data_IF_460367677165
#
_entry.id   IF_460367677165
#
_cell.length_a   1.000
_cell.length_b   1.000
_cell.length_c   1.000
_cell.angle_alpha   90.00
_cell.angle_beta   90.00
_cell.angle_gamma   90.00
#
_symmetry.space_group_name_H-M   'P 1'
#
loop_
_entity.id
_entity.type
_entity.pdbx_description
1 polymer ?
#
# COMPACT_ATOMS: atom_id res chain seq x y z
N UNK A 1 17.74 -35.87 45.24
CA UNK A 1 17.84 -34.27 44.65
C UNK A 1 17.56 -33.88 43.04
N UNK A 2 16.03 -33.37 43.34
CA UNK A 2 15.56 -33.19 42.06
C UNK A 2 15.81 -31.63 41.64
N UNK A 3 16.76 -31.55 40.42
CA UNK A 3 16.49 -30.61 39.69
C UNK A 3 15.44 -29.93 39.07
N UNK A 4 15.22 -28.88 39.08
CA UNK A 4 14.14 -28.09 38.42
C UNK A 4 14.90 -27.65 37.39
N UNK A 5 14.69 -27.78 35.93
CA UNK A 5 14.66 -26.75 34.42
C UNK A 5 14.28 -25.59 34.47
N UNK A 6 14.30 -24.78 35.01
CA UNK A 6 13.53 -23.70 34.12
C UNK A 6 13.80 -23.43 32.70
N UNK A 7 12.83 -23.51 31.70
CA UNK A 7 12.90 -22.85 30.64
C UNK A 7 13.53 -21.02 30.63
N UNK A 8 14.73 -21.59 30.11
CA UNK A 8 15.17 -20.26 29.55
C UNK A 8 14.39 -19.16 28.97
N UNK A 9 14.60 -17.75 29.25
CA UNK A 9 13.85 -16.64 28.91
C UNK A 9 13.94 -16.58 27.63
N UNK A 10 15.03 -17.03 26.50
CA UNK A 10 14.63 -17.39 25.04
C UNK A 10 14.03 -17.76 24.10
N UNK A 11 13.32 -18.84 24.52
CA UNK A 11 12.42 -19.45 23.95
C UNK A 11 11.09 -19.03 23.82
N UNK A 12 10.47 -17.74 24.63
CA UNK A 12 9.07 -17.20 25.14
C UNK A 12 9.05 -16.13 23.61
N UNK A 13 10.21 -15.85 23.71
CA UNK A 13 10.30 -14.73 22.25
C UNK A 13 10.55 -15.32 20.97
N UNK A 14 11.21 -16.16 20.53
CA UNK A 14 10.99 -16.54 19.60
C UNK A 14 9.57 -17.34 19.27
N UNK A 15 9.31 -18.39 19.98
CA UNK A 15 7.30 -18.37 20.15
C UNK A 15 6.91 -17.53 19.36
N UNK A 16 7.34 -16.28 19.71
CA UNK A 16 5.84 -15.33 19.66
C UNK A 16 5.76 -14.75 18.03
N UNK A 17 7.05 -14.80 17.80
CA UNK A 17 7.70 -14.53 16.41
C UNK A 17 7.26 -15.33 15.28
N UNK A 18 7.17 -16.81 15.81
CA UNK A 18 6.78 -18.01 14.72
C UNK A 18 5.44 -17.92 14.68
N UNK A 19 4.49 -17.78 15.62
CA UNK A 19 3.31 -17.78 15.30
C UNK A 19 2.38 -16.62 14.96
N UNK A 20 3.54 -14.93 14.16
CA UNK A 20 2.93 -14.38 13.29
C UNK A 20 3.10 -14.47 12.00
N UNK A 21 4.02 -15.63 11.39
CA UNK A 21 4.64 -16.10 10.22
C UNK A 21 3.33 -16.75 9.95
N UNK A 22 1.91 -17.03 10.46
CA UNK A 22 0.81 -17.50 9.55
C UNK A 22 0.51 -16.93 8.19
N UNK A 23 0.86 -17.47 6.95
CA UNK A 23 0.11 -16.88 5.40
C UNK A 23 -1.08 -16.72 6.06
N UNK A 24 -0.92 -15.33 6.05
CA UNK A 24 -2.92 -14.41 6.14
C UNK A 24 -3.08 -14.83 4.42
N UNK A 25 -3.90 -15.54 4.24
CA UNK A 25 -4.50 -15.39 2.81
C UNK A 25 -4.96 -14.26 2.99
N UNK A 26 -4.58 -13.07 1.81
CA UNK A 26 -4.99 -12.05 1.92
C UNK A 26 -5.99 -11.81 1.64
N UNK A 27 -7.26 -11.92 2.11
CA UNK A 27 -8.44 -11.39 1.90
C UNK A 27 -8.26 -10.15 1.06
N UNK A 28 -8.90 -10.24 0.14
CA UNK A 28 -9.33 -9.14 -1.13
C UNK A 28 -10.77 -8.81 -0.92
N UNK A 29 -10.63 -6.76 -0.81
CA UNK A 29 -11.49 -5.97 -1.41
C UNK A 29 -12.15 -6.56 -2.00
N UNK A 30 -13.78 -6.43 -2.72
CA UNK A 30 -14.58 -6.16 -3.80
C UNK A 30 -14.96 -4.69 -3.90
N UNK A 31 -14.72 -3.88 -4.92
CA UNK A 31 -15.80 -2.29 -4.62
C UNK A 31 -16.59 -2.87 -5.72
N UNK A 32 -18.03 -3.04 -6.56
CA UNK A 32 -18.45 -2.30 -7.66
C UNK A 32 -19.01 -1.24 -7.65
N UNK A 33 -19.71 -0.65 -8.80
CA UNK A 33 -20.80 0.31 -8.33
C UNK A 33 -21.22 0.66 -9.98
N UNK A 34 -21.91 1.75 -10.22
CA UNK A 34 -22.06 2.37 -11.79
C UNK A 34 -21.51 3.94 -11.91
N UNK A 35 -21.71 3.91 -13.70
CA UNK A 35 -21.56 4.93 -13.91
C UNK A 35 -22.74 5.11 -15.32
N UNK A 36 -23.01 6.79 -14.84
CA UNK A 36 -24.20 7.15 -15.57
C UNK A 36 -23.63 8.52 -15.95
N UNK A 37 -24.35 8.65 -16.89
CA UNK A 37 -24.45 10.82 -17.31
C UNK A 37 -25.39 11.47 -16.51
N UNK A 38 -25.23 12.42 -16.65
CA UNK A 38 -26.34 13.51 -15.66
C UNK A 38 -27.99 13.31 -16.09
N UNK A 39 -28.14 12.69 -17.47
CA UNK A 39 -29.60 12.29 -17.82
C UNK A 39 -29.76 10.84 -16.90
N UNK A 40 -29.11 10.25 -16.28
CA UNK A 40 -29.26 9.11 -15.46
C UNK A 40 -29.10 8.07 -16.59
N UNK A 41 -28.69 8.03 -17.75
CA UNK A 41 -28.47 6.78 -18.38
C UNK A 41 -26.84 6.25 -18.34
N UNK A 42 -26.77 4.72 -18.62
CA UNK A 42 -25.83 4.19 -18.10
C UNK A 42 -24.57 4.50 -19.23
N UNK A 43 -23.43 4.64 -18.61
CA UNK A 43 -22.13 4.91 -19.77
C UNK A 43 -21.55 3.21 -19.58
N UNK A 44 -21.42 2.40 -20.83
CA UNK A 44 -20.62 1.63 -21.22
C UNK A 44 -19.20 1.98 -21.56
N UNK A 45 -18.32 0.88 -20.73
CA UNK A 45 -16.78 1.68 -21.75
C UNK A 45 -16.41 2.51 -20.85
N UNK A 46 -16.94 2.97 -19.97
CA UNK A 46 -16.31 3.77 -18.84
C UNK A 46 -14.65 2.93 -18.01
N UNK A 47 -14.07 3.62 -17.72
CA UNK A 47 -12.71 3.18 -17.30
C UNK A 47 -12.82 4.01 -15.29
N UNK A 48 -12.52 2.69 -14.83
CA UNK A 48 -12.62 2.96 -12.94
C UNK A 48 -11.04 2.83 -13.21
N UNK A 49 -10.44 3.94 -12.02
CA UNK A 49 -9.23 3.80 -11.52
C UNK A 49 -9.09 3.88 -10.11
N UNK A 50 -8.73 2.36 -9.38
CA UNK A 50 -8.51 2.60 -8.58
C UNK A 50 -7.36 2.43 -7.96
N UNK A 51 -7.18 3.79 -6.41
CA UNK A 51 -5.67 3.61 -6.51
C UNK A 51 -5.08 4.21 -4.97
N UNK A 52 -4.75 3.28 -4.68
CA UNK A 52 -4.02 3.35 -3.01
C UNK A 52 -2.35 3.42 -2.16
N UNK A 53 -2.06 4.51 -2.44
CA UNK A 53 -0.68 4.44 -2.15
C UNK A 53 0.18 3.77 -1.04
N UNK A 54 -0.76 2.85 -0.77
CA UNK A 54 -0.28 2.37 0.98
C UNK A 54 -0.43 0.99 0.27
N UNK A 55 -1.26 0.30 -0.57
CA UNK A 55 -1.37 -0.87 -1.24
C UNK A 55 -0.07 -1.32 -2.65
N UNK A 56 -0.11 -2.59 -1.97
CA UNK A 56 0.44 -3.00 -3.43
C UNK A 56 -0.05 -4.53 -3.93
N UNK A 57 -0.57 -4.58 -5.31
CA UNK A 57 -0.45 -3.89 -6.06
C UNK A 57 -1.20 -2.45 -5.38
N UNK A 58 -0.41 -1.12 -5.92
CA UNK A 58 -1.48 0.31 -5.67
C UNK A 58 -2.67 1.02 -6.59
N UNK A 59 -3.01 0.10 -7.92
CA UNK A 59 -3.63 0.39 -8.72
C UNK A 59 -4.41 -0.28 -9.71
N UNK A 60 -5.69 0.11 -9.63
CA UNK A 60 -6.51 -0.94 -10.28
C UNK A 60 -7.41 -0.74 -11.05
N UNK A 61 -7.84 -1.10 -12.44
CA UNK A 61 -8.70 -0.78 -13.75
C UNK A 61 -9.71 -2.03 -14.05
N UNK A 62 -11.26 -1.04 -13.78
CA UNK A 62 -11.94 -2.09 -14.55
C UNK A 62 -12.89 -0.88 -15.55
N UNK A 63 -13.36 -1.87 -16.31
CA UNK A 63 -14.87 -1.20 -17.31
C UNK A 63 -15.97 -1.30 -17.14
N UNK A 64 -17.02 -0.58 -17.41
CA UNK A 64 -18.36 -0.52 -17.19
C UNK A 64 -18.56 -1.55 -18.22
N UNK A 65 -20.04 -2.47 -18.00
CA UNK A 65 -20.59 -2.86 -18.84
C UNK A 65 -22.05 -2.08 -19.20
N UNK A 66 -22.32 -2.97 -20.20
CA UNK A 66 -23.70 -1.93 -21.07
C UNK A 66 -24.47 -1.99 -19.84
N UNK A 67 -24.84 -2.12 -18.77
CA UNK A 67 -25.55 -1.18 -17.87
C UNK A 67 -25.22 -0.02 -17.19
N UNK A 68 -23.41 0.19 -17.48
CA UNK A 68 -22.55 1.12 -16.52
C UNK A 68 -22.06 0.46 -15.29
N UNK A 69 -22.20 -1.07 -14.83
CA UNK A 69 -21.76 -1.43 -14.40
C UNK A 69 -20.36 -1.78 -13.82
N UNK A 70 -19.57 -1.74 -13.24
CA UNK A 70 -18.17 -2.25 -12.95
C UNK A 70 -18.29 -3.00 -11.03
N UNK A 71 -16.56 -3.76 -11.25
CA UNK A 71 -16.61 -4.60 -10.55
C UNK A 71 -14.97 -4.75 -10.19
N UNK A 72 -14.29 -4.04 -9.51
CA UNK A 72 -12.75 -4.35 -9.04
C UNK A 72 -12.89 -5.61 -7.84
N UNK A 73 -11.82 -6.62 -8.02
CA UNK A 73 -11.86 -7.69 -7.23
C UNK A 73 -10.07 -7.62 -6.57
N UNK A 74 -9.55 -7.67 -5.93
CA UNK A 74 -8.22 -7.58 -5.68
C UNK A 74 -7.86 -6.87 -4.42
N UNK A 75 -8.80 -5.52 -4.27
CA UNK A 75 -7.99 -4.55 -3.39
C UNK A 75 -8.07 -4.54 -1.74
N UNK A 76 -7.05 -4.42 -1.20
CA UNK A 76 -6.51 -4.28 0.63
C UNK A 76 -7.32 -3.42 1.26
N UNK A 77 -6.81 -3.84 2.56
CA UNK A 77 -8.30 -2.76 3.23
C UNK A 77 -7.10 -1.39 3.46
N UNK A 78 -8.04 -0.53 3.51
CA UNK A 78 -7.59 1.06 3.34
C UNK A 78 -8.59 1.96 2.66
N UNK A 79 -8.10 3.31 2.64
CA UNK A 79 -8.42 3.98 1.73
C UNK A 79 -8.26 4.32 0.44
N UNK A 80 -9.07 4.20 -0.60
CA UNK A 80 -9.01 4.12 -1.97
C UNK A 80 -9.37 5.09 -2.66
N UNK A 81 -8.52 5.73 -3.76
CA UNK A 81 -9.49 6.76 -4.45
C UNK A 81 -10.04 6.13 -5.68
N UNK A 82 -11.62 6.17 -6.33
CA UNK A 82 -11.66 5.83 -7.54
C UNK A 82 -11.79 6.98 -8.44
N UNK A 83 -11.51 6.82 -9.33
CA UNK A 83 -11.96 8.09 -10.73
C UNK A 83 -12.47 6.99 -11.36
N UNK A 84 -13.45 7.42 -11.76
CA UNK A 84 -13.92 7.31 -13.28
C UNK A 84 -14.12 8.33 -14.13
N UNK A 85 -14.07 7.48 -15.95
CA UNK A 85 -13.43 8.21 -16.63
C UNK A 85 -14.31 7.80 -18.24
N UNK A 86 -14.32 8.33 -19.07
CA UNK A 86 -15.36 8.08 -20.00
C UNK A 86 -15.27 8.81 -21.27
N UNK A 87 -14.98 7.89 -22.75
CA UNK A 87 -14.56 9.18 -23.82
C UNK A 87 -15.80 10.39 -23.76
N UNK A 88 -15.87 11.71 -24.18
CA UNK A 88 -16.39 13.06 -23.89
C UNK A 88 -16.98 13.29 -22.77
N UNK A 89 -16.91 12.93 -21.56
CA UNK A 89 -17.01 12.85 -20.33
C UNK A 89 -15.98 13.47 -19.45
N UNK A 90 -16.13 14.57 -18.24
CA UNK A 90 -15.10 14.74 -16.95
C UNK A 90 -15.02 13.50 -16.48
N UNK A 91 -14.06 13.89 -15.68
CA UNK A 91 -13.48 12.61 -15.07
C UNK A 91 -14.42 12.79 -13.48
N UNK A 92 -14.85 11.93 -13.02
CA UNK A 92 -15.66 12.24 -11.35
C UNK A 92 -14.35 10.73 -10.58
N UNK A 93 -14.04 11.39 -9.56
CA UNK A 93 -13.49 10.67 -8.38
C UNK A 93 -14.31 11.05 -7.05
N UNK A 94 -13.99 9.64 -6.32
CA UNK A 94 -14.54 9.42 -5.15
C UNK A 94 -13.65 8.72 -4.13
N UNK A 95 -13.83 8.81 -2.88
CA UNK A 95 -13.28 7.64 -1.96
C UNK A 95 -13.86 6.81 -0.78
N UNK A 96 -13.22 6.18 -1.11
CA UNK A 96 -14.10 4.78 -0.06
C UNK A 96 -12.82 4.12 0.52
N UNK A 97 -13.43 3.87 2.02
CA UNK A 97 -12.18 2.81 2.85
C UNK A 97 -13.11 1.68 3.13
N UNK A 98 -12.36 1.01 1.86
CA UNK A 98 -12.54 -0.53 1.97
C UNK A 98 -11.62 -1.43 3.07
N UNK A 99 -13.08 -2.35 2.97
CA UNK A 99 -12.77 -3.46 4.01
C UNK A 99 -12.76 -4.80 3.43
N UNK A 100 -11.97 -5.79 3.79
CA UNK A 100 -11.82 -6.84 3.72
C UNK A 100 -12.64 -7.81 4.50
N UNK A 101 -12.91 -7.55 5.23
CA UNK A 101 -13.62 -7.91 6.65
C UNK A 101 -15.12 -7.83 6.75
N UNK A 102 -16.31 -8.57 7.24
CA UNK A 102 -17.40 -8.00 7.03
C UNK A 102 -18.60 -8.00 6.34
N UNK A 103 -18.77 -6.18 6.56
CA UNK A 103 -19.95 -6.64 5.47
C UNK A 103 -19.51 -5.57 4.10
N UNK A 104 -20.27 -6.11 3.02
CA UNK A 104 -19.80 -6.12 1.46
C UNK A 104 -19.17 -4.22 1.75
N UNK A 105 -18.13 -3.70 0.82
CA UNK A 105 -17.98 -2.65 0.66
C UNK A 105 -19.28 -2.12 -0.40
N UNK A 106 -20.04 -0.87 0.09
CA UNK A 106 -20.42 0.10 -0.18
C UNK A 106 -20.41 0.25 -1.79
N UNK A 107 -21.80 0.12 -3.02
CA UNK A 107 -21.36 0.44 -3.97
C UNK A 107 -21.35 2.16 -4.50
N UNK A 108 -20.37 2.19 -5.37
CA UNK A 108 -19.96 4.16 -5.88
C UNK A 108 -20.43 4.14 -6.80
N UNK A 109 -21.11 5.10 -7.04
CA UNK A 109 -22.13 5.58 -8.27
C UNK A 109 -21.07 6.41 -8.72
N UNK A 110 -20.92 6.93 -10.05
CA UNK A 110 -20.14 8.31 -11.01
C UNK A 110 -21.63 8.36 -12.02
N UNK A 111 -21.61 10.26 -11.76
CA UNK A 111 -22.33 10.42 -12.58
C UNK A 111 -21.57 11.59 -12.98
N UNK A 112 -20.79 11.13 -14.20
CA UNK A 112 -20.07 12.04 -15.42
C UNK A 112 -20.84 13.04 -16.42
N UNK A 113 -20.12 14.37 -16.05
CA UNK A 113 -20.41 15.18 -17.00
C UNK A 113 -20.25 15.79 -18.53
N UNK A 114 -20.59 15.62 -19.46
CA UNK A 114 -20.58 16.31 -20.86
C UNK A 114 -19.74 17.44 -21.18
N UNK A 115 -18.76 17.07 -21.76
CA UNK A 115 -17.59 18.55 -21.98
C UNK A 115 -16.68 18.56 -20.88
N UNK A 116 -16.66 17.49 -20.09
CA UNK A 116 -15.92 17.96 -19.08
C UNK A 116 -14.14 17.27 -19.43
N UNK A 117 -13.56 17.68 -20.20
CA UNK A 117 -12.04 17.02 -20.58
C UNK A 117 -11.62 16.79 -21.78
N UNK A 118 -10.20 17.60 -22.08
CA UNK A 118 -9.83 17.55 -23.66
C UNK A 118 -9.62 16.08 -23.96
N UNK A 119 -10.73 15.58 -25.14
CA UNK A 119 -11.14 14.29 -25.62
C UNK A 119 -9.41 14.68 -26.04
N UNK A 120 -8.72 13.32 -26.47
CA UNK A 120 -7.43 13.24 -27.10
C UNK A 120 -7.36 13.72 -28.44
N UNK A 121 -6.92 14.97 -28.85
CA UNK A 121 -6.81 16.04 -29.71
C UNK A 121 -6.71 15.11 -31.73
N UNK A 122 -6.85 13.73 -31.37
CA UNK A 122 -6.75 13.01 -32.55
C UNK A 122 -7.18 11.50 -32.37
N UNK A 123 -7.81 11.17 -33.28
CA UNK A 123 -8.36 9.82 -33.21
C UNK A 123 -6.92 8.70 -32.86
N UNK A 124 -5.78 8.66 -33.16
CA UNK A 124 -4.51 8.17 -33.20
C UNK A 124 -4.17 8.32 -31.68
N UNK A 125 -4.32 9.21 -31.20
CA UNK A 125 -4.29 9.65 -29.26
C UNK A 125 -4.75 8.93 -28.81
N UNK A 126 -6.35 9.25 -29.23
CA UNK A 126 -7.38 7.76 -28.35
C UNK A 126 -6.83 6.34 -28.76
N UNK A 127 -6.28 5.97 -29.45
CA UNK A 127 -6.24 4.15 -29.71
C UNK A 127 -4.80 4.81 -29.17
N UNK A 128 -3.89 5.56 -29.11
CA UNK A 128 -2.48 4.79 -28.17
C UNK A 128 -2.98 4.87 -26.66
N UNK A 129 -3.86 5.87 -25.94
CA UNK A 129 -4.04 5.53 -24.71
C UNK A 129 -5.11 4.20 -24.48
N UNK A 130 -5.38 4.37 -25.63
CA UNK A 130 -6.39 2.27 -25.54
C UNK A 130 -5.71 1.07 -24.79
N UNK A 131 -4.39 1.52 -26.19
CA UNK A 131 -3.77 0.75 -26.13
C UNK A 131 -2.81 0.55 -25.07
N UNK A 132 -2.22 1.89 -24.52
CA UNK A 132 -1.57 1.93 -23.22
C UNK A 132 -2.22 1.14 -22.04
N UNK A 133 -3.44 1.58 -22.17
CA UNK A 133 -4.18 0.98 -20.36
C UNK A 133 -4.53 -0.81 -21.09
N UNK A 134 -4.93 -1.24 -22.01
CA UNK A 134 -4.40 -2.32 -22.10
C UNK A 134 -3.36 -3.57 -21.95
N UNK A 135 -2.23 -2.67 -22.37
CA UNK A 135 -1.07 -2.98 -22.25
C UNK A 135 -0.42 -2.85 -20.37
N UNK A 136 -1.16 -1.81 -19.97
CA UNK A 136 -0.85 -1.97 -18.28
C UNK A 136 -2.16 -2.97 -17.87
N UNK A 137 -2.93 -3.33 -17.86
CA UNK A 137 -3.57 -4.26 -17.96
C UNK A 137 -3.23 -5.46 -17.60
N UNK A 138 -2.80 -5.67 -18.97
CA UNK A 138 -1.84 -6.90 -19.15
C UNK A 138 -0.85 -7.16 -18.33
N UNK A 139 0.53 -6.00 -18.10
CA UNK A 139 1.41 -6.10 -17.32
C UNK A 139 1.26 -5.88 -15.11
N UNK A 140 0.11 -5.96 -14.90
CA UNK A 140 -0.89 -5.95 -13.82
C UNK A 140 -1.24 -7.49 -13.52
N UNK A 141 -2.03 -7.75 -14.64
CA UNK A 141 -2.30 -9.23 -14.89
C UNK A 141 -0.77 -10.35 -14.40
N UNK A 142 0.47 -10.07 -15.17
CA UNK A 142 0.92 -10.84 -14.72
C UNK A 142 2.29 -10.56 -13.58
N UNK A 143 2.01 -9.34 -13.16
CA UNK A 143 2.64 -9.07 -11.52
C UNK A 143 1.61 -10.07 -10.77
N UNK A 144 0.33 -9.96 -10.90
CA UNK A 144 -0.65 -10.73 -9.80
C UNK A 144 -0.89 -12.03 -9.91
N UNK A 145 -0.15 -12.22 -11.13
CA UNK A 145 0.36 -13.89 -11.29
C UNK A 145 1.25 -13.95 -10.89
N UNK A 146 2.29 -13.00 -9.83
CA UNK A 146 4.06 -13.53 -9.26
C UNK A 146 4.57 -14.12 -10.83
N UNK A 147 4.00 -13.34 -12.12
CA UNK A 147 5.29 -13.69 -13.11
C UNK A 147 6.07 -12.75 -13.40
N UNK A 148 6.98 -12.27 -12.38
CA UNK A 148 7.98 -11.13 -12.07
C UNK A 148 8.79 -10.51 -13.75
N UNK A 149 9.55 -11.43 -14.03
CA UNK A 149 10.06 -11.19 -15.37
C UNK A 149 9.30 -10.95 -16.11
N UNK A 150 7.94 -11.39 -16.89
CA UNK A 150 7.12 -10.90 -17.59
C UNK A 150 6.35 -9.95 -17.32
N UNK A 151 6.36 -9.43 -16.15
CA UNK A 151 5.54 -8.21 -15.88
C UNK A 151 6.53 -6.91 -15.76
N UNK A 152 7.74 -7.24 -15.37
CA UNK A 152 9.02 -6.33 -15.82
C UNK A 152 9.17 -6.04 -17.04
N UNK A 153 9.34 -7.14 -17.89
CA UNK A 153 8.79 -6.96 -19.31
C UNK A 153 7.70 -6.07 -19.65
N UNK A 154 6.93 -6.56 -19.31
CA UNK A 154 5.74 -5.57 -19.91
C UNK A 154 5.62 -4.61 -19.69
N UNK A 155 5.83 -3.57 -18.70
CA UNK A 155 6.01 -2.19 -17.89
C UNK A 155 6.89 -1.39 -18.84
N UNK A 156 8.70 -2.05 -18.61
CA UNK A 156 9.57 -1.61 -19.78
C UNK A 156 8.87 -1.30 -21.21
N UNK A 157 7.59 -2.40 -21.78
CA UNK A 157 7.01 -1.77 -22.85
C UNK A 157 6.39 -0.45 -23.20
N UNK A 158 5.98 -0.68 -21.88
CA UNK A 158 4.73 0.43 -21.53
C UNK A 158 5.96 1.76 -21.77
N UNK A 159 7.06 1.80 -20.96
CA UNK A 159 7.94 2.98 -20.71
C UNK A 159 8.44 3.41 -22.17
N UNK A 160 8.47 2.51 -23.05
CA UNK A 160 8.95 2.68 -24.31
C UNK A 160 8.57 3.43 -25.26
N UNK A 161 6.62 2.84 -25.42
CA UNK A 161 5.75 3.61 -26.39
C UNK A 161 5.36 4.88 -25.03
N UNK A 162 4.99 5.08 -23.36
CA UNK A 162 5.24 6.57 -23.28
C UNK A 162 5.88 6.59 -21.85
N UNK A 163 7.49 7.48 -22.42
CA UNK A 163 8.27 7.81 -21.57
C UNK A 163 8.05 8.44 -20.21
N UNK A 164 7.38 9.52 -20.81
CA UNK A 164 6.64 10.47 -19.50
C UNK A 164 5.74 9.39 -18.33
N UNK A 165 5.36 8.34 -18.58
CA UNK A 165 4.96 7.85 -17.58
C UNK A 165 5.67 6.85 -16.80
N UNK A 166 6.99 7.96 -16.40
CA UNK A 166 7.77 6.88 -15.53
C UNK A 166 7.74 6.33 -13.74
N UNK A 167 6.25 7.10 -13.52
CA UNK A 167 5.69 6.44 -12.50
C UNK A 167 5.57 4.91 -12.44
N UNK A 168 5.51 4.16 -13.66
CA UNK A 168 5.62 2.79 -13.82
C UNK A 168 6.70 1.80 -13.20
N UNK A 169 8.41 3.01 -12.98
CA UNK A 169 9.25 2.65 -12.78
C UNK A 169 9.00 1.57 -10.93
N UNK A 170 7.70 2.21 -10.29
CA UNK A 170 7.65 1.81 -9.05
C UNK A 170 6.72 0.80 -9.15
N UNK A 171 6.09 -0.13 -10.43
CA UNK A 171 5.67 -1.08 -10.49
C UNK A 171 6.99 -2.05 -10.84
N UNK A 172 7.65 -1.96 -11.47
CA UNK A 172 8.80 -2.65 -12.09
C UNK A 172 9.87 -2.68 -10.72
N UNK A 173 10.09 -1.51 -9.81
CA UNK A 173 10.62 -1.81 -8.82
C UNK A 173 9.60 -3.16 -7.88
N UNK A 174 8.73 -2.72 -7.63
CA UNK A 174 7.79 -3.89 -6.56
C UNK A 174 8.02 -5.16 -7.30
N UNK A 175 7.69 -5.28 -8.57
CA UNK A 175 7.97 -6.87 -8.80
C UNK A 175 9.37 -7.22 -8.92
N UNK A 176 10.59 -6.67 -9.14
CA UNK A 176 12.15 -6.93 -8.37
C UNK A 176 12.15 -7.03 -7.15
N UNK A 177 11.48 -6.42 -6.03
CA UNK A 177 11.09 -6.44 -4.51
C UNK A 177 10.74 -7.97 -4.21
N UNK A 178 9.60 -8.29 -4.48
CA UNK A 178 9.08 -9.28 -4.79
C UNK A 178 9.77 -10.95 -5.38
N UNK A 179 10.50 -10.71 -6.25
CA UNK A 179 11.55 -11.22 -7.00
C UNK A 179 12.76 -11.77 -6.09
N UNK A 180 12.94 -10.55 -4.86
CA UNK A 180 13.94 -11.01 -4.11
C UNK A 180 15.42 -10.29 -4.95
N UNK A 181 15.27 -9.58 -5.75
CA UNK A 181 16.17 -8.82 -6.58
C UNK A 181 16.74 -7.80 -6.37
N UNK A 182 16.96 -7.24 -5.54
CA UNK A 182 17.03 -5.98 -4.54
C UNK A 182 17.90 -4.92 -5.21
N UNK A 183 18.90 -5.08 -6.16
CA UNK A 183 19.94 -3.82 -6.57
C UNK A 183 18.98 -3.95 -7.70
N UNK A 184 18.22 -4.64 -8.45
CA UNK A 184 17.65 -4.35 -9.75
C UNK A 184 16.12 -3.32 -9.52
N UNK A 185 15.72 -3.72 -8.30
CA UNK A 185 14.33 -2.86 -7.42
C UNK A 185 14.89 -1.28 -7.29
N UNK A 186 15.99 -1.20 -6.37
CA UNK A 186 16.75 0.02 -6.18
C UNK A 186 16.84 0.60 -7.83
N UNK A 187 17.22 -0.02 -8.74
CA UNK A 187 17.55 0.55 -10.08
C UNK A 187 16.29 1.19 -10.44
N UNK A 188 15.01 0.37 -10.48
CA UNK A 188 13.91 1.66 -10.86
C UNK A 188 13.76 2.19 -9.97
N UNK A 189 13.76 2.23 -8.75
CA UNK A 189 13.30 4.05 -8.07
C UNK A 189 14.35 4.87 -8.25
N UNK A 190 15.94 4.60 -8.80
CA UNK A 190 16.85 5.45 -9.04
C UNK A 190 16.24 5.86 -10.43
N UNK A 191 15.90 5.42 -11.24
CA UNK A 191 14.99 5.86 -12.59
C UNK A 191 14.16 6.68 -12.49
N UNK A 192 12.88 6.42 -11.41
CA UNK A 192 12.05 7.45 -11.30
C UNK A 192 12.37 8.57 -10.84
N UNK A 193 13.82 8.34 -9.56
CA UNK A 193 14.34 9.71 -8.66
C UNK A 193 14.86 10.57 -9.87
N UNK A 194 15.46 10.24 -10.89
CA UNK A 194 15.92 11.11 -12.01
C UNK A 194 15.28 12.26 -12.81
N UNK A 195 14.13 11.59 -12.82
CA UNK A 195 12.50 12.68 -13.18
C UNK A 195 12.15 13.60 -12.16
N UNK A 196 11.29 12.82 -11.19
CA UNK A 196 11.24 13.23 -10.16
C UNK A 196 12.27 13.10 -8.45
N UNK A 197 13.08 14.10 -8.32
CA UNK A 197 14.07 13.40 -7.26
C UNK A 197 13.86 13.66 -5.83
N UNK A 198 12.00 14.05 -5.86
CA UNK A 198 11.27 14.52 -4.53
C UNK A 198 10.45 13.43 -4.36
N UNK A 199 10.31 12.00 -5.58
CA UNK A 199 9.25 11.16 -5.38
C UNK A 199 9.35 10.41 -3.95
N UNK A 200 8.79 10.80 -2.99
CA UNK A 200 8.33 9.77 -1.61
C UNK A 200 8.24 8.38 -1.52
N UNK A 201 7.42 8.06 -2.75
CA UNK A 201 7.28 6.90 -2.58
C UNK A 201 8.54 5.80 -3.35
N UNK A 202 9.08 6.61 -4.59
CA UNK A 202 10.86 5.83 -4.27
C UNK A 202 11.45 6.03 -3.58
N UNK A 203 11.88 7.31 -2.51
CA UNK A 203 12.40 7.01 -1.36
C UNK A 203 12.29 6.21 -0.62
N UNK A 204 11.44 5.72 0.36
CA UNK A 204 10.85 5.52 0.64
C UNK A 204 10.92 3.75 0.53
N UNK A 205 10.55 3.52 -0.79
CA UNK A 205 10.72 2.44 -1.61
C UNK A 205 12.20 1.59 -1.51
N UNK A 206 13.16 2.89 -2.11
CA UNK A 206 14.48 2.08 -1.36
C UNK A 206 14.98 2.14 -0.17
N UNK A 207 14.87 3.00 0.82
CA UNK A 207 14.90 2.78 2.01
C UNK A 207 14.23 1.02 2.85
N UNK A 208 12.98 0.97 2.14
CA UNK A 208 12.10 -0.43 2.86
C UNK A 208 13.10 -1.75 1.84
N UNK A 209 13.81 -1.18 0.70
CA UNK A 209 14.48 -2.09 -0.16
C UNK A 209 15.78 -2.70 0.58
N UNK A 210 16.85 -1.80 1.48
CA UNK A 210 17.89 -1.87 1.39
C UNK A 210 17.43 -2.57 2.66
N UNK A 211 15.92 -2.40 4.01
CA UNK A 211 16.08 -3.37 5.08
C UNK A 211 15.57 -4.62 4.43
N UNK A 212 14.35 -5.00 3.78
CA UNK A 212 14.93 -6.00 3.26
C UNK A 212 15.53 -7.00 2.91
N UNK A 213 16.95 -6.20 2.16
CA UNK A 213 18.44 -6.90 1.92
C UNK A 213 18.84 -6.89 3.04
N UNK A 214 19.04 -6.65 4.16
CA UNK A 214 19.73 -6.32 5.31
C UNK A 214 20.35 -4.80 5.41
N UNK A 215 20.92 -4.39 4.50
CA UNK A 215 21.55 -2.97 4.59
C UNK A 215 20.80 -1.88 5.55
N UNK A 216 20.97 -2.40 6.77
CA UNK A 216 20.25 -1.66 8.01
C UNK A 216 20.96 0.45 7.60
N UNK A 217 22.23 0.19 7.29
CA UNK A 217 22.70 1.49 7.33
C UNK A 217 22.81 2.63 6.05
N UNK A 218 22.14 1.68 4.76
CA UNK A 218 21.46 2.40 3.97
C UNK A 218 20.26 2.09 3.52
N UNK A 219 19.45 1.54 4.32
CA UNK A 219 18.00 1.85 5.03
C UNK A 219 17.98 3.13 5.68
N UNK A 220 18.65 3.20 7.02
CA UNK A 220 18.67 4.48 7.56
C UNK A 220 19.09 5.57 6.97
N UNK A 221 20.31 5.56 6.56
CA UNK A 221 20.44 7.08 5.35
C UNK A 221 19.40 7.94 4.75
N UNK A 222 19.12 6.93 3.79
CA UNK A 222 18.25 6.98 3.26
C UNK A 222 16.86 7.81 3.60
N UNK A 223 16.28 7.25 4.65
CA UNK A 223 15.11 7.43 5.16
C UNK A 223 15.22 8.53 6.01
N UNK A 224 16.43 9.10 6.34
CA UNK A 224 16.65 9.97 7.95
C UNK A 224 16.88 11.33 6.58
N UNK A 225 17.40 11.11 5.56
CA UNK A 225 17.59 12.45 4.70
C UNK A 225 15.78 13.06 4.34
N UNK A 226 15.57 11.95 3.51
CA UNK A 226 13.62 12.06 3.20
C UNK A 226 13.02 12.53 4.62
N UNK A 227 13.09 12.22 5.84
CA UNK A 227 12.60 12.65 7.41
C UNK A 227 13.13 14.22 7.70
N UNK A 228 14.10 14.43 7.23
CA UNK A 228 14.62 15.86 7.65
C UNK A 228 14.28 16.78 6.38
N UNK A 229 14.00 16.26 5.02
CA UNK A 229 13.89 17.12 4.05
C UNK A 229 12.61 18.24 4.44
N UNK A 230 11.89 19.04 3.45
CA UNK A 230 11.22 20.16 3.68
C UNK A 230 9.90 19.50 4.21
N UNK A 231 9.32 18.01 3.49
CA UNK A 231 7.73 18.17 3.81
C UNK A 231 7.94 16.57 4.09
N UNK A 232 8.47 15.79 5.21
CA UNK A 232 8.43 14.49 5.20
C UNK A 232 7.07 14.01 5.77
N UNK A 233 6.84 12.51 5.00
CA UNK A 233 5.30 12.19 5.30
C UNK A 233 5.82 11.42 6.28
N UNK A 234 4.02 11.55 6.83
CA UNK A 234 4.07 10.07 7.73
C UNK A 234 4.65 8.86 7.88
N UNK A 235 4.75 8.60 6.46
CA UNK A 235 4.96 7.01 5.74
C UNK A 235 6.84 7.13 5.78
N UNK A 236 7.74 7.94 5.96
CA UNK A 236 8.79 8.03 6.00
C UNK A 236 9.27 7.98 7.26
N UNK A 237 8.05 8.95 8.17
CA UNK A 237 8.50 8.44 9.97
C UNK A 237 8.40 7.24 10.63
N UNK A 238 6.69 6.49 10.14
CA UNK A 238 7.45 4.67 10.25
C UNK A 238 8.07 3.98 9.63
N UNK A 239 8.57 4.18 8.61
CA UNK A 239 9.71 3.42 8.16
C UNK A 239 11.38 3.60 8.78
N UNK A 240 11.31 5.13 8.70
CA UNK A 240 12.74 5.38 9.34
C UNK A 240 12.06 4.07 10.72
N UNK A 241 11.45 4.64 11.33
CA UNK A 241 10.82 3.53 12.72
C UNK A 241 10.96 2.05 12.48
N UNK A 242 10.72 1.44 11.24
CA UNK A 242 11.07 0.13 10.97
C UNK A 242 12.31 -0.55 11.10
N UNK A 243 12.77 0.87 10.76
CA UNK A 243 14.61 0.48 10.37
C UNK A 243 15.40 0.64 11.52
N UNK A 244 14.87 1.41 12.09
CA UNK A 244 15.83 1.90 13.82
C UNK A 244 15.19 0.38 14.57
N UNK A 245 13.86 -0.21 14.59
CA UNK A 245 13.35 -1.10 15.51
C UNK A 245 13.97 -2.46 14.88
N UNK A 246 14.36 -2.69 13.74
CA UNK A 246 15.38 -3.72 13.13
C UNK A 246 16.88 -3.49 13.49
N UNK A 247 17.19 -2.26 14.27
CA UNK A 247 18.62 -1.78 14.48
C UNK A 247 18.71 -2.59 15.83
N UNK A 248 17.82 -2.71 16.56
CA UNK A 248 17.50 -3.09 17.83
C UNK A 248 17.91 -2.42 18.86
N UNK A 249 17.11 -0.84 18.12
CA UNK A 249 16.94 0.40 18.84
C UNK A 249 15.64 0.91 19.19
N UNK A 250 14.72 0.48 19.79
CA UNK A 250 13.33 0.21 20.17
C UNK A 250 13.20 1.41 20.74
N UNK A 251 14.04 2.24 21.17
CA UNK A 251 13.77 4.00 21.72
C UNK A 251 13.51 4.92 20.72
N UNK A 252 14.54 4.56 20.22
CA UNK A 252 14.46 5.36 18.72
C UNK A 252 13.05 5.05 17.72
N UNK A 253 13.06 3.70 17.42
CA UNK A 253 12.06 3.64 16.77
C UNK A 253 10.18 4.11 17.31
N UNK A 254 10.18 3.97 18.48
CA UNK A 254 9.01 4.76 19.24
C UNK A 254 9.06 6.02 19.17
N UNK A 255 10.08 6.96 18.95
CA UNK A 255 10.21 8.29 18.98
C UNK A 255 9.69 8.74 17.14
N UNK A 256 9.68 7.94 16.71
CA UNK A 256 9.37 7.68 15.00
C UNK A 256 8.26 7.40 14.62
N UNK A 257 7.62 6.56 14.91
CA UNK A 257 6.70 5.93 15.24
C UNK A 257 4.95 6.94 15.84
N UNK A 258 5.95 7.59 16.79
CA UNK A 258 5.17 8.84 17.49
C UNK A 258 5.24 9.99 15.79
N UNK A 259 6.29 10.14 15.66
CA UNK A 259 6.05 11.51 14.87
C UNK A 259 5.28 10.93 13.86
N UNK A 260 5.06 9.78 13.43
CA UNK A 260 3.79 9.21 12.49
C UNK A 260 2.69 9.32 13.01
N UNK A 261 2.57 8.61 14.18
CA UNK A 261 1.31 9.25 14.93
C UNK A 261 0.91 10.78 14.91
N UNK A 262 1.68 11.32 15.61
CA UNK A 262 1.71 13.19 15.39
C UNK A 262 0.70 13.76 14.17
N UNK A 263 1.54 13.29 12.99
CA UNK A 263 1.41 13.61 11.51
C UNK A 263 -0.18 12.88 10.72
N UNK A 264 -0.75 11.79 12.05
CA UNK A 264 -1.90 11.22 11.37
C UNK A 264 -2.25 10.16 12.54
N UNK A 265 -3.49 10.90 13.39
CA UNK A 265 -3.32 10.28 14.68
C UNK A 265 -4.48 9.32 14.57
N UNK A 266 -5.29 9.26 12.97
CA UNK A 266 -6.30 7.81 12.79
C UNK A 266 -5.28 6.87 12.05
N UNK A 267 -4.26 6.93 11.90
CA UNK A 267 -3.43 5.98 11.22
C UNK A 267 -3.30 4.47 12.60
N UNK A 268 -4.00 3.97 12.32
CA UNK A 268 -3.53 2.51 13.57
C UNK A 268 -2.48 1.63 13.33
N UNK A 269 -1.29 1.75 12.21
CA UNK A 269 -0.08 1.12 11.83
C UNK A 269 0.50 1.39 12.42
N UNK A 270 1.22 2.85 12.92
CA UNK A 270 2.67 3.12 13.79
C UNK A 270 2.11 3.25 15.34
N UNK A 271 0.63 3.60 15.81
CA UNK A 271 0.15 3.13 17.21
C UNK A 271 0.29 1.56 17.32
N UNK A 272 0.07 0.88 16.60
CA UNK A 272 0.35 -0.93 16.55
C UNK A 272 1.67 -1.16 16.92
N UNK A 273 2.55 -0.67 16.43
CA UNK A 273 4.10 -0.76 16.40
C UNK A 273 4.40 0.15 17.39
N UNK A 274 4.40 1.28 17.67
CA UNK A 274 4.41 1.69 19.67
C UNK A 274 4.31 0.47 20.21
N UNK A 275 3.16 0.04 20.40
CA UNK A 275 2.23 -1.00 21.27
C UNK A 275 3.84 -2.12 21.35
N UNK A 276 4.14 -3.10 20.09
CA UNK A 276 4.94 -3.77 19.65
C UNK A 276 6.36 -3.24 20.63
N UNK A 277 6.49 -2.16 20.82
CA UNK A 277 7.91 -1.81 21.64
C UNK A 277 7.63 -1.71 22.78
N UNK A 278 6.32 -1.24 23.31
CA UNK A 278 5.98 -1.49 24.95
C UNK A 278 5.79 -3.31 25.22
N UNK A 279 5.56 -4.18 24.51
CA UNK A 279 5.49 -5.89 24.78
C UNK A 279 7.24 -6.02 24.58
N UNK A 280 8.21 -5.32 23.94
CA UNK A 280 9.42 -5.77 23.86
C UNK A 280 10.12 -5.34 25.13
N UNK A 281 9.76 -4.29 25.63
CA UNK A 281 9.97 -3.93 27.16
C UNK A 281 9.63 -4.63 28.17
N UNK A 282 8.32 -5.55 27.95
CA UNK A 282 7.68 -5.79 29.16
C UNK A 282 6.37 -5.46 29.39
N UNK A 283 6.38 -4.02 29.11
CA UNK A 283 5.41 -3.56 29.46
C UNK A 283 3.57 -3.58 29.22
N UNK A 284 3.27 -4.83 30.05
CA UNK A 284 1.93 -5.31 29.58
C UNK A 284 0.88 -4.45 29.96
N UNK A 285 1.42 -3.06 30.62
CA UNK A 285 -0.27 -2.13 30.77
C UNK A 285 -0.11 -1.36 30.12
N UNK A 286 1.00 -0.54 29.62
CA UNK A 286 1.18 0.51 28.58
C UNK A 286 1.10 -0.37 27.41
N UNK A 287 1.39 -1.55 26.89
CA UNK A 287 0.99 -2.59 25.54
C UNK A 287 -0.64 -2.50 25.46
N UNK A 288 -1.10 -2.65 26.34
CA UNK A 288 -2.91 -2.96 26.66
C UNK A 288 -3.16 -1.62 26.38
N UNK A 289 -3.22 -0.37 27.05
CA UNK A 289 -3.33 0.96 26.76
C UNK A 289 -3.25 0.80 25.14
N UNK A 290 -2.17 0.80 24.52
CA UNK A 290 -1.90 1.54 23.42
C UNK A 290 -2.47 0.53 22.21
N UNK A 291 -3.02 -0.77 22.56
CA UNK A 291 -3.65 -1.82 21.57
C UNK A 291 -4.90 -1.14 21.82
N UNK A 292 -5.27 -0.21 22.75
CA UNK A 292 -6.83 -0.24 22.85
C UNK A 292 -6.88 1.01 22.23
N UNK A 293 -5.99 1.87 21.95
CA UNK A 293 -5.44 3.20 21.25
C UNK A 293 -5.90 2.39 19.76
N UNK A 294 -4.99 1.77 19.53
CA UNK A 294 -5.08 1.40 17.71
C UNK A 294 -6.56 0.80 17.50
N UNK A 295 -7.59 0.31 18.39
CA UNK A 295 -8.84 -0.42 18.12
C UNK A 295 -9.70 0.85 18.20
N UNK A 296 -9.21 1.31 19.08
CA UNK A 296 -9.78 3.12 18.47
C UNK A 296 -10.07 3.77 17.51
N UNK A 297 -8.60 3.78 16.79
CA UNK A 297 -8.36 4.90 15.45
C UNK A 297 -8.60 4.02 14.36
N UNK A 298 -8.61 3.15 14.18
CA UNK A 298 -9.00 2.60 13.09
C UNK A 298 -9.73 0.69 13.62
N UNK A 299 -11.03 0.82 13.82
CA UNK A 299 -11.85 -0.12 14.61
C UNK A 299 -11.38 -1.45 13.31
N UNK A 300 -11.53 -1.10 11.89
CA UNK A 300 -11.64 -2.07 10.72
C UNK A 300 -10.39 -2.32 10.39
N UNK A 301 -9.17 -1.88 10.84
CA UNK A 301 -8.11 -1.94 10.43
C UNK A 301 -7.47 -3.41 10.82
N UNK A 302 -6.58 -4.48 9.60
CA UNK A 302 -5.94 -5.64 10.35
C UNK A 302 -5.05 -5.41 11.92
N UNK A 303 -4.60 -4.01 12.25
CA UNK A 303 -4.30 -3.77 13.16
C UNK A 303 -5.49 -3.91 14.36
N UNK A 304 -6.33 -3.06 14.25
CA UNK A 304 -7.31 -3.85 15.15
C UNK A 304 -7.38 -4.94 15.65
N UNK A 305 -7.57 -5.99 14.58
CA UNK A 305 -7.93 -6.96 14.62
C UNK A 305 -6.81 -7.91 15.53
N UNK A 306 -5.45 -7.55 14.86
CA UNK A 306 -4.50 -8.18 16.04
C UNK A 306 -3.87 -7.56 17.32
N UNK A 307 -4.67 -6.12 17.15
CA UNK A 307 -4.41 -5.60 18.59
C UNK A 307 -5.66 -6.75 20.15
N UNK A 308 -6.88 -6.57 18.96
CA UNK A 308 -7.69 -7.26 20.36
C UNK A 308 -7.12 -8.72 20.50
N UNK A 309 -6.51 -9.85 19.79
CA UNK A 309 -6.17 -11.11 19.56
C UNK A 309 -4.94 -10.82 21.17
N UNK A 310 -3.93 -9.77 20.84
CA UNK A 310 -2.86 -9.51 22.05
C UNK A 310 -3.29 -9.03 23.02
N UNK A 311 -4.40 -8.14 22.95
CA UNK A 311 -4.93 -7.85 24.68
C UNK A 311 -5.10 -9.28 25.44
N UNK A 312 -6.11 -10.23 24.53
CA UNK A 312 -6.87 -11.31 25.11
C UNK A 312 -5.83 -12.22 25.17
N UNK A 313 -4.57 -12.51 24.59
CA UNK A 313 -3.47 -13.31 25.18
C UNK A 313 -2.42 -12.27 26.33
N UNK A 314 -2.53 -11.41 26.95
CA UNK A 314 -1.94 -10.42 27.75
C UNK A 314 -3.20 -10.34 28.69
N UNK A 315 -4.12 -10.91 28.62
CA UNK A 315 -4.92 -10.86 29.96
C UNK A 315 -5.11 -12.33 30.61
N UNK A 316 -4.73 -12.97 30.00
CA UNK A 316 -4.38 -14.18 30.26
C UNK A 316 -2.91 -14.47 31.46
#
# INVERSE_FOLDING_TARGET
>A
MRQRLHPSRGVLAALLVAALSGSAFAQTGRVGGTVKDESGQPIKGATITAENSNASPNSFTATTDDKGRFSIIGLKSGQWSFTAQAPSFGPESGRLNVSTIGAPNPPLTFTLKKGGAAAPTSALGALAAKDLQTDLAAADQLYNAQKWDEAVAAYRAILTKAPSLNVINLQIAAAYRNKKDYDAAIGAYNDLLKVDSANDKAIIGIGMTNLEKGDLKAAEDTLTRAAEGPKPTREVFYNLGEVKFAKGAPDEAATWYQKAIDSDPSWGKPIFKLGLVALNKQDKDGTIKIMEKVIAADPASPEAAQARQLIEQLKK
#
